data_IF_946165542667
#
_entry.id   IF_946165542667
#
_cell.length_a   1.000
_cell.length_b   1.000
_cell.length_c   1.000
_cell.angle_alpha   90.00
_cell.angle_beta   90.00
_cell.angle_gamma   90.00
#
_symmetry.space_group_name_H-M   'P 1'
#
loop_
_entity.id
_entity.type
_entity.pdbx_description
1 polymer ?
#
# COMPACT_ATOMS: atom_id res chain seq x y z
N UNK A 1 6.46 3.77 -0.95
CA UNK A 1 7.60 4.18 -0.19
C UNK A 1 9.25 3.45 -0.22
N UNK A 2 9.09 2.26 -0.25
CA UNK A 2 10.63 1.88 -0.46
C UNK A 2 11.90 2.10 -0.71
N UNK A 3 11.65 2.67 -2.32
CA UNK A 3 12.97 3.41 -3.07
C UNK A 3 13.10 4.34 -2.45
N UNK A 4 11.77 5.35 -1.56
CA UNK A 4 12.24 6.53 -1.20
C UNK A 4 12.68 6.85 0.03
N UNK A 5 12.69 5.85 1.29
CA UNK A 5 13.16 5.31 2.27
C UNK A 5 14.89 4.82 2.06
N UNK A 6 14.80 4.08 1.01
CA UNK A 6 16.59 3.85 0.64
C UNK A 6 17.32 5.43 0.12
N UNK A 7 16.38 6.18 -0.56
CA UNK A 7 17.75 6.98 -0.81
C UNK A 7 17.69 8.05 0.16
N UNK A 8 16.45 8.14 1.03
CA UNK A 8 16.59 9.22 1.91
C UNK A 8 17.37 9.03 2.55
N UNK A 9 17.17 7.68 3.10
CA UNK A 9 18.17 6.95 4.72
C UNK A 9 20.07 7.29 3.89
N UNK A 10 20.29 6.79 2.83
CA UNK A 10 21.53 7.00 2.17
C UNK A 10 22.01 8.15 2.19
N UNK A 11 21.10 9.21 1.89
CA UNK A 11 21.77 10.55 1.57
C UNK A 11 21.75 11.46 3.02
N UNK A 12 20.83 10.86 4.20
CA UNK A 12 21.09 10.97 5.79
C UNK A 12 22.61 10.68 6.17
N UNK A 13 22.14 9.47 5.70
CA UNK A 13 23.95 8.85 6.55
C UNK A 13 24.79 9.73 5.53
N UNK A 14 25.06 9.78 4.77
CA UNK A 14 26.01 10.04 4.36
C UNK A 14 26.37 11.58 4.78
N UNK A 15 25.49 12.83 4.77
CA UNK A 15 25.56 13.70 5.18
C UNK A 15 25.84 13.57 6.21
N UNK A 16 25.17 13.04 7.61
CA UNK A 16 25.67 12.88 8.91
C UNK A 16 27.48 12.29 9.17
N UNK A 17 27.77 11.29 8.07
CA UNK A 17 28.99 11.23 8.72
C UNK A 17 29.70 12.24 8.07
N UNK A 18 29.43 12.90 6.99
CA UNK A 18 30.24 14.31 6.26
C UNK A 18 30.52 14.88 7.29
N UNK A 19 29.59 15.36 8.24
CA UNK A 19 29.49 16.45 8.80
C UNK A 19 30.40 15.98 10.74
N UNK A 20 30.00 14.77 10.78
CA UNK A 20 30.73 14.22 11.52
C UNK A 20 32.38 14.63 11.42
N UNK A 21 33.21 13.71 10.46
CA UNK A 21 34.47 14.09 10.13
C UNK A 21 34.73 15.57 10.04
N UNK A 22 33.97 16.77 9.68
CA UNK A 22 34.08 18.32 9.54
C UNK A 22 34.17 18.71 10.66
N UNK A 23 33.47 18.08 11.31
CA UNK A 23 33.93 18.59 13.25
C UNK A 23 34.90 17.40 13.73
N UNK A 24 35.68 16.76 13.66
CA UNK A 24 36.86 16.07 13.87
C UNK A 24 37.92 16.92 13.68
N UNK A 25 37.90 17.38 12.72
CA UNK A 25 38.78 18.11 11.76
C UNK A 25 38.87 19.39 12.20
N UNK A 26 37.93 20.23 12.60
CA UNK A 26 37.63 21.48 13.07
C UNK A 26 38.06 21.89 14.40
N UNK A 27 37.49 20.89 15.52
CA UNK A 27 38.01 20.57 16.80
C UNK A 27 39.55 19.53 17.10
N UNK A 28 40.36 19.37 16.07
CA UNK A 28 41.40 18.58 16.02
C UNK A 28 42.49 18.68 17.41
N UNK A 29 42.74 20.41 17.37
CA UNK A 29 43.47 20.30 18.78
C UNK A 29 42.80 19.99 20.05
N UNK A 30 41.58 20.22 20.06
CA UNK A 30 40.84 19.97 21.43
C UNK A 30 40.13 19.41 21.61
N UNK A 31 40.56 17.76 20.96
CA UNK A 31 39.31 16.24 20.58
C UNK A 31 39.16 16.43 22.40
N UNK A 32 39.57 16.19 23.38
CA UNK A 32 39.05 15.84 24.41
C UNK A 32 38.36 16.42 25.47
N UNK A 33 38.06 17.79 25.34
CA UNK A 33 37.19 18.65 25.63
C UNK A 33 35.77 18.11 25.33
N UNK A 34 35.94 18.11 24.03
CA UNK A 34 34.88 18.36 22.84
C UNK A 34 34.07 17.20 22.24
N UNK A 35 34.25 16.13 22.44
CA UNK A 35 34.18 14.94 22.35
C UNK A 35 32.29 14.37 22.50
N UNK A 36 32.07 15.03 23.85
CA UNK A 36 30.60 14.82 24.25
C UNK A 36 29.95 16.10 23.21
N UNK A 37 30.43 16.64 23.43
CA UNK A 37 29.09 18.07 22.16
C UNK A 37 29.67 17.46 20.82
N UNK A 38 30.22 16.93 20.52
CA UNK A 38 30.22 16.27 18.57
C UNK A 38 29.38 15.34 18.85
N UNK A 39 29.26 14.45 19.85
CA UNK A 39 28.61 13.18 20.16
C UNK A 39 27.19 13.64 20.03
N UNK A 40 26.65 14.20 20.84
CA UNK A 40 25.40 14.86 20.85
C UNK A 40 24.50 15.04 20.01
N UNK A 41 25.84 16.40 18.75
CA UNK A 41 25.61 16.85 17.68
C UNK A 41 25.55 16.07 16.78
N UNK A 42 26.18 15.22 16.38
CA UNK A 42 25.87 14.11 15.49
C UNK A 42 24.46 12.83 15.17
N UNK A 43 23.98 12.86 16.88
CA UNK A 43 23.12 12.03 17.04
C UNK A 43 21.64 12.80 16.67
N UNK A 44 21.70 14.08 17.28
CA UNK A 44 20.60 15.22 16.97
C UNK A 44 19.95 15.04 15.65
N UNK A 45 21.44 15.17 14.22
CA UNK A 45 21.05 15.32 13.08
C UNK A 45 20.61 13.57 12.65
N UNK A 46 20.76 12.83 13.20
CA UNK A 46 20.18 11.33 13.18
C UNK A 46 18.82 11.07 13.18
N UNK A 47 18.63 11.61 14.64
CA UNK A 47 17.12 11.57 15.15
C UNK A 47 16.14 12.70 14.52
N UNK A 48 16.77 14.01 14.28
CA UNK A 48 16.01 14.94 13.43
C UNK A 48 15.84 14.39 12.19
N UNK A 49 16.44 13.92 11.36
CA UNK A 49 16.36 13.13 10.16
C UNK A 49 15.31 11.48 10.05
N UNK A 50 14.87 11.25 10.96
CA UNK A 50 13.78 10.45 11.08
C UNK A 50 12.45 10.64 10.40
N UNK A 51 12.21 9.98 9.50
CA UNK A 51 11.27 10.24 7.92
C UNK A 51 9.84 9.78 9.05
N UNK A 52 9.48 9.63 10.34
CA UNK A 52 8.77 9.26 10.60
C UNK A 52 6.88 9.57 10.20
N UNK A 53 6.94 10.64 9.68
CA UNK A 53 6.08 11.50 9.60
C UNK A 53 5.44 10.95 7.95
N UNK A 54 6.27 10.73 7.17
CA UNK A 54 6.46 10.43 6.10
C UNK A 54 5.98 8.63 5.81
N UNK A 55 6.57 7.75 7.19
CA UNK A 55 5.79 6.23 6.80
C UNK A 55 4.22 6.47 7.87
N UNK A 56 3.53 7.36 8.13
CA UNK A 56 2.56 7.48 8.81
C UNK A 56 1.65 7.96 7.37
N UNK A 57 2.21 8.74 7.11
CA UNK A 57 1.20 9.53 5.90
C UNK A 57 1.12 8.48 4.76
N UNK A 58 1.70 7.37 4.49
CA UNK A 58 1.21 6.07 3.38
C UNK A 58 0.39 5.11 4.29
N UNK A 59 0.50 5.04 5.12
CA UNK A 59 -0.10 3.65 6.28
C UNK A 59 -2.08 4.29 6.85
N UNK A 60 -1.74 5.53 7.30
CA UNK A 60 -2.95 5.89 8.02
C UNK A 60 -4.22 6.27 6.77
N UNK A 61 -4.00 6.34 5.48
CA UNK A 61 -5.01 6.92 5.24
C UNK A 61 -5.66 5.20 4.36
N UNK A 62 -4.86 5.05 4.30
CA UNK A 62 -5.09 3.51 3.72
C UNK A 62 -5.83 2.14 4.75
N UNK A 63 -5.18 2.15 5.80
CA UNK A 63 -6.01 1.73 6.73
C UNK A 63 -7.69 2.42 7.50
N UNK A 64 -7.51 3.68 7.44
CA UNK A 64 -9.07 4.49 7.74
C UNK A 64 -9.66 4.04 6.05
N UNK A 65 -9.18 3.87 4.93
CA UNK A 65 -10.00 3.44 3.85
C UNK A 65 -10.77 1.90 3.79
N UNK A 66 -9.79 1.46 4.64
CA UNK A 66 -10.18 -0.34 4.63
C UNK A 66 -11.33 -0.36 5.67
N UNK A 67 -11.09 0.25 6.51
CA UNK A 67 -12.51 0.36 7.80
C UNK A 67 -13.46 1.54 7.19
N UNK A 68 -13.30 1.72 6.49
CA UNK A 68 -14.89 2.47 5.72
C UNK A 68 -15.07 1.62 5.02
N UNK A 69 -14.75 1.04 3.80
CA UNK A 69 -15.17 0.13 3.13
C UNK A 69 -15.45 -1.27 3.98
N UNK A 70 -14.96 -1.75 4.97
CA UNK A 70 -15.72 -3.34 5.48
C UNK A 70 -17.00 -2.29 6.10
N UNK A 71 -17.49 -1.47 6.72
CA UNK A 71 -18.21 -0.64 7.15
C UNK A 71 -19.85 -0.88 5.71
N UNK A 72 -19.25 -0.73 4.82
CA UNK A 72 -19.93 -0.70 3.48
C UNK A 72 -20.19 -2.24 2.81
N UNK A 73 -19.74 -3.31 3.84
CA UNK A 73 -19.34 -4.72 3.36
C UNK A 73 -18.31 -4.96 2.37
N UNK A 74 -17.98 -4.31 2.00
CA UNK A 74 -16.64 -4.17 0.56
C UNK A 74 -15.59 -4.42 1.23
N UNK A 75 -14.99 -5.91 1.32
CA UNK A 75 -13.64 -7.10 2.06
C UNK A 75 -12.02 -6.06 0.91
N UNK A 76 -11.61 -5.89 1.85
CA UNK A 76 -10.74 -5.48 0.53
C UNK A 76 -9.26 -6.22 1.64
N UNK A 77 -8.68 -7.20 0.58
CA UNK A 77 -7.38 -8.09 1.83
C UNK A 77 -6.21 -7.43 2.03
N UNK A 78 -5.54 -6.81 0.88
CA UNK A 78 -4.39 -5.63 0.68
C UNK A 78 -4.38 -4.37 0.50
N UNK A 79 -3.60 -3.71 1.65
CA UNK A 79 -3.57 -2.11 1.19
C UNK A 79 -3.26 -1.70 -0.01
N UNK A 80 -2.28 -2.19 -0.85
CA UNK A 80 -1.77 -1.85 -1.79
C UNK A 80 -3.13 -2.18 -3.46
N UNK A 81 -3.87 -2.78 -2.62
CA UNK A 81 -4.94 -3.02 -3.54
C UNK A 81 -5.59 -1.45 -4.08
N UNK A 82 -5.93 -0.85 -3.21
CA UNK A 82 -6.30 0.69 -2.98
C UNK A 82 -5.76 1.68 -3.88
N UNK A 83 -3.89 1.37 -3.85
CA UNK A 83 -3.79 2.32 -4.76
C UNK A 83 -3.60 1.72 -6.03
N UNK A 84 -3.69 0.43 -6.26
CA UNK A 84 -4.12 -0.42 -7.94
C UNK A 84 -5.51 0.36 -8.56
N UNK A 85 -6.56 0.07 -7.59
CA UNK A 85 -8.23 0.58 -7.89
C UNK A 85 -8.23 1.68 -8.52
N UNK A 86 -7.39 2.98 -7.91
CA UNK A 86 -7.54 4.68 -8.51
C UNK A 86 -6.79 4.33 -10.17
N UNK A 87 -5.98 3.81 -10.40
CA UNK A 87 -5.26 3.28 -11.60
C UNK A 87 -6.09 2.60 -12.60
N UNK A 88 -6.98 1.79 -12.15
CA UNK A 88 -8.12 0.65 -13.02
C UNK A 88 -8.53 1.74 -14.29
N UNK A 89 -8.33 1.03 -15.68
CA UNK A 89 -8.80 1.31 -16.60
C UNK A 89 -10.17 1.07 -16.93
N UNK A 90 -9.67 -0.80 -16.88
CA UNK A 90 -10.44 -1.74 -17.38
C UNK A 90 -10.65 -2.45 -16.57
N UNK A 91 -12.50 -2.97 -16.34
CA UNK A 91 -13.01 -4.06 -15.48
C UNK A 91 -13.52 -4.95 -16.34
N UNK A 92 -12.84 -6.13 -15.96
CA UNK A 92 -13.29 -7.42 -16.54
C UNK A 92 -14.48 -8.04 -15.12
N UNK A 93 -15.39 -7.80 -15.95
CA UNK A 93 -16.40 -9.08 -14.75
C UNK A 93 -16.90 -10.13 -15.70
N UNK A 94 -16.57 -11.25 -14.34
CA UNK A 94 -17.10 -12.34 -15.12
C UNK A 94 -18.43 -13.05 -15.32
N UNK A 95 -18.83 -13.74 -15.84
CA UNK A 95 -19.89 -13.93 -16.17
C UNK A 95 -21.02 -14.71 -14.93
N UNK A 96 -20.44 -16.16 -15.01
CA UNK A 96 -20.99 -16.90 -14.06
C UNK A 96 -21.18 -16.67 -12.79
N UNK A 97 -21.71 -16.65 -11.77
CA UNK A 97 -22.07 -16.02 -10.36
C UNK A 97 -21.08 -14.72 -10.02
N UNK A 98 -20.85 -13.78 -10.61
CA UNK A 98 -20.47 -12.32 -10.97
C UNK A 98 -21.65 -11.54 -10.99
N UNK A 99 -21.95 -11.59 -12.36
CA UNK A 99 -23.23 -10.69 -13.14
C UNK A 99 -24.65 -11.61 -13.18
N UNK A 100 -24.31 -13.36 -12.91
CA UNK A 100 -26.17 -13.68 -12.66
C UNK A 100 -25.24 -14.91 -11.48
N UNK A 101 -26.63 -15.32 -11.18
CA UNK A 101 -27.29 -15.80 -9.85
C UNK A 101 -26.60 -17.34 -10.00
N UNK A 102 -25.77 -17.52 -10.65
CA UNK A 102 -25.46 -18.98 -11.29
C UNK A 102 -26.38 -19.87 -11.13
N UNK A 103 -27.73 -19.92 -11.04
CA UNK A 103 -28.95 -20.62 -11.57
C UNK A 103 -29.47 -20.66 -12.63
N UNK A 104 -29.17 -21.76 -13.48
CA UNK A 104 -30.08 -22.05 -14.37
C UNK A 104 -31.26 -21.86 -14.67
N UNK A 105 -31.91 -21.08 -15.60
CA UNK A 105 -33.62 -21.24 -15.49
C UNK A 105 -33.74 -21.03 -16.74
N UNK A 106 -34.82 -22.04 -17.47
CA UNK A 106 -35.55 -21.60 -18.65
C UNK A 106 -35.73 -21.13 -18.76
N UNK A 107 -35.70 -19.84 -19.61
CA UNK A 107 -36.63 -18.61 -19.91
C UNK A 107 -37.93 -18.68 -20.22
N UNK A 108 -37.37 -19.46 -21.70
CA UNK A 108 -38.59 -19.21 -23.30
C UNK A 108 -38.12 -20.73 -23.46
N UNK A 109 -39.06 -21.51 -23.73
CA UNK A 109 -39.10 -22.68 -24.48
C UNK A 109 -40.19 -22.84 -25.71
N UNK A 110 -39.29 -22.47 -27.36
CA UNK A 110 -40.62 -22.07 -28.61
C UNK A 110 -40.61 -23.69 -28.89
N UNK A 111 -41.98 -24.08 -28.62
CA UNK A 111 -42.09 -25.70 -29.26
C UNK A 111 -42.49 -25.80 -30.59
N UNK A 112 -41.38 -26.66 -31.46
CA UNK A 112 -41.91 -26.16 -32.73
C UNK A 112 -42.91 -27.71 -33.54
N UNK A 113 -43.55 -28.23 -32.40
CA UNK A 113 -44.66 -29.07 -32.52
C UNK A 113 -45.45 -29.50 -31.11
N UNK A 114 -46.95 -29.52 -31.60
CA UNK A 114 -47.90 -29.63 -30.43
C UNK A 114 -47.93 -31.07 -29.33
N UNK A 115 -47.02 -31.77 -29.04
CA UNK A 115 -47.57 -33.04 -28.16
C UNK A 115 -46.38 -33.03 -26.95
N UNK A 116 -47.28 -32.71 -25.95
CA UNK A 116 -47.13 -33.02 -24.64
C UNK A 116 -45.82 -32.98 -23.93
N UNK A 117 -45.11 -31.75 -23.09
CA UNK A 117 -44.94 -31.71 -21.87
C UNK A 117 -43.51 -32.89 -21.31
N UNK A 118 -43.42 -33.43 -21.99
CA UNK A 118 -42.17 -34.59 -21.60
C UNK A 118 -40.39 -34.16 -22.03
N UNK A 119 -40.50 -32.88 -22.90
CA UNK A 119 -39.27 -31.97 -23.12
C UNK A 119 -38.44 -31.45 -21.46
N UNK A 120 -39.26 -30.66 -20.61
CA UNK A 120 -38.58 -30.84 -19.62
C UNK A 120 -38.48 -31.22 -18.23
N UNK A 121 -39.12 -32.99 -18.86
CA UNK A 121 -38.59 -33.97 -17.90
C UNK A 121 -37.39 -34.56 -18.56
N UNK A 122 -36.85 -33.78 -19.38
CA UNK A 122 -35.08 -34.70 -19.92
C UNK A 122 -34.10 -33.72 -19.58
N UNK A 123 -34.24 -32.83 -18.83
CA UNK A 123 -33.40 -31.86 -18.48
C UNK A 123 -33.45 -32.33 -16.82
#
# INVERSE_FOLDING_TARGET
MDRFTVIYGSIVSVLSITFAIYLIILYRNNLADKWKEIGHKVLLILVLACPCALCLAEALPNSLTIIKLINKKIFVMRGRILETLTKLKFLAFDKTGTLTNGQFRVHNCHRLNESNDKLLKLI
#
